data_IF_952840903218
#
_entry.id   IF_952840903218
#
_cell.length_a   1.000
_cell.length_b   1.000
_cell.length_c   1.000
_cell.angle_alpha   90.00
_cell.angle_beta   90.00
_cell.angle_gamma   90.00
#
_symmetry.space_group_name_H-M   'P 1'
#
loop_
_entity.id
_entity.type
_entity.pdbx_description
1 polymer ?
#
# COMPACT_ATOMS: atom_id res chain seq x y z
N UNK A 1 85.49 -2.63 3.72
CA UNK A 1 84.00 -2.58 4.58
C UNK A 1 83.79 -1.49 5.34
N UNK A 2 82.63 -0.76 5.44
CA UNK A 2 82.79 0.42 5.90
C UNK A 2 81.97 0.55 7.51
N UNK A 3 82.82 1.19 8.31
CA UNK A 3 82.88 0.60 9.98
C UNK A 3 81.26 1.44 10.31
N UNK A 4 80.41 0.71 10.69
CA UNK A 4 78.66 1.80 11.02
C UNK A 4 79.22 2.10 12.28
N UNK A 5 79.35 3.14 12.62
CA UNK A 5 79.89 4.17 13.84
C UNK A 5 78.70 4.23 14.51
N UNK A 6 78.72 4.18 15.47
CA UNK A 6 78.28 4.58 16.89
C UNK A 6 77.31 5.68 16.58
N UNK A 7 76.21 5.37 16.52
CA UNK A 7 74.92 6.47 16.47
C UNK A 7 75.09 6.48 18.02
N UNK A 8 75.21 8.52 17.97
CA UNK A 8 75.33 8.95 18.85
C UNK A 8 74.42 9.05 20.08
N UNK A 9 73.83 8.80 21.35
CA UNK A 9 72.99 9.03 22.12
C UNK A 9 71.85 10.07 21.76
N UNK A 10 72.66 11.46 21.63
CA UNK A 10 71.57 12.25 21.17
C UNK A 10 71.37 12.80 19.59
N UNK A 11 71.26 11.69 19.21
CA UNK A 11 70.31 12.00 17.87
C UNK A 11 68.90 12.57 18.32
N UNK A 12 68.57 13.75 17.35
CA UNK A 12 67.61 14.24 17.63
C UNK A 12 66.27 13.60 16.33
N UNK A 13 66.55 12.71 15.66
CA UNK A 13 66.01 12.04 14.58
C UNK A 13 65.57 9.96 15.59
N UNK A 14 66.15 10.17 16.82
CA UNK A 14 65.94 8.74 17.25
C UNK A 14 63.99 8.50 17.59
N UNK A 15 63.55 7.56 16.90
CA UNK A 15 62.12 6.74 16.73
C UNK A 15 62.20 6.79 18.11
N UNK A 16 60.89 6.47 18.76
CA UNK A 16 60.25 6.02 19.77
C UNK A 16 60.62 4.55 19.91
N UNK A 17 60.75 4.14 20.84
CA UNK A 17 60.77 2.55 21.04
C UNK A 17 59.43 1.95 20.48
N UNK A 18 59.36 0.70 20.52
CA UNK A 18 58.52 -0.06 19.20
C UNK A 18 57.67 0.31 18.31
N UNK A 19 58.09 1.83 18.07
CA UNK A 19 57.32 2.33 16.45
C UNK A 19 56.85 1.84 15.49
N UNK A 20 57.84 0.66 14.91
CA UNK A 20 57.65 -0.04 13.51
C UNK A 20 57.21 -0.80 14.09
N UNK A 21 56.89 -1.51 15.34
CA UNK A 21 55.85 -2.78 15.80
C UNK A 21 54.33 -2.29 16.06
N UNK A 22 54.28 -1.05 16.11
CA UNK A 22 52.69 -0.53 16.61
C UNK A 22 52.76 -0.34 14.66
N UNK A 23 53.30 0.24 14.34
CA UNK A 23 52.71 1.06 12.62
C UNK A 23 52.53 -0.51 11.76
N UNK A 24 53.32 -1.76 12.18
CA UNK A 24 53.30 -2.90 11.50
C UNK A 24 51.86 -3.50 11.89
N UNK A 25 51.51 -3.50 13.40
CA UNK A 25 50.02 -3.75 14.01
C UNK A 25 49.09 -3.00 13.63
N UNK A 26 49.52 -2.08 13.30
CA UNK A 26 48.44 -0.96 12.38
C UNK A 26 48.03 -0.92 11.43
N UNK A 27 49.11 -1.06 10.97
CA UNK A 27 48.57 -1.71 9.53
C UNK A 27 47.66 -3.28 8.62
N UNK A 28 48.41 -4.28 9.64
CA UNK A 28 47.56 -5.45 9.79
C UNK A 28 46.38 -5.50 10.35
N UNK A 29 46.21 -4.79 11.15
CA UNK A 29 44.41 -4.80 11.66
C UNK A 29 43.93 -3.97 10.97
N UNK A 30 44.02 -2.61 10.17
CA UNK A 30 43.54 -2.23 8.95
C UNK A 30 43.48 -2.50 7.79
N UNK A 31 44.12 -3.63 7.57
CA UNK A 31 44.46 -4.03 6.08
C UNK A 31 43.99 -5.96 5.84
N UNK A 32 44.08 -6.37 7.14
CA UNK A 32 43.08 -7.72 7.21
C UNK A 32 41.72 -7.12 7.64
N UNK A 33 41.14 -7.49 6.23
CA UNK A 33 39.64 -8.00 6.54
C UNK A 33 39.20 -9.06 6.89
N UNK A 34 39.42 -8.27 8.21
CA UNK A 34 38.38 -9.12 9.04
C UNK A 34 37.36 -9.42 8.73
N UNK A 35 36.83 -10.40 8.29
CA UNK A 35 35.83 -10.91 7.14
C UNK A 35 34.24 -10.34 8.06
N UNK A 36 33.45 -9.63 7.36
CA UNK A 36 32.13 -9.74 7.92
C UNK A 36 31.96 -9.24 9.25
N UNK A 37 32.49 -7.92 10.00
CA UNK A 37 31.51 -7.07 10.60
C UNK A 37 29.52 -6.89 9.63
N UNK A 38 29.08 -7.77 9.79
CA UNK A 38 27.65 -8.53 8.92
C UNK A 38 27.32 -7.41 10.22
N UNK A 39 27.14 -6.20 9.41
CA UNK A 39 26.06 -4.90 9.77
C UNK A 39 24.57 -5.80 9.14
N UNK A 40 24.17 -6.05 10.42
CA UNK A 40 22.69 -6.61 10.42
C UNK A 40 21.71 -5.24 10.02
N UNK A 41 22.23 -4.64 8.67
CA UNK A 41 21.25 -4.32 8.32
C UNK A 41 20.02 -5.52 7.79
N UNK A 42 19.33 -5.73 8.69
CA UNK A 42 18.04 -6.37 8.43
C UNK A 42 17.36 -6.20 7.57
N UNK A 43 16.77 -7.10 7.09
CA UNK A 43 15.28 -6.52 5.99
C UNK A 43 14.84 -5.69 6.62
N UNK A 44 14.41 -5.36 7.44
CA UNK A 44 13.60 -4.53 7.84
C UNK A 44 13.73 -3.05 7.69
N UNK A 45 14.68 -2.91 7.20
CA UNK A 45 15.65 -1.00 6.52
C UNK A 45 14.88 -0.94 5.42
N UNK A 46 14.49 -2.11 4.93
CA UNK A 46 13.77 -2.23 2.94
C UNK A 46 12.46 -1.36 3.24
N UNK A 47 11.76 -2.63 4.30
CA UNK A 47 10.02 -2.14 4.12
C UNK A 47 9.80 -1.01 5.09
N UNK A 48 10.80 0.07 5.39
CA UNK A 48 10.56 1.47 5.83
C UNK A 48 9.85 2.30 5.13
N UNK A 49 10.23 2.62 3.94
CA UNK A 49 9.42 3.27 3.22
C UNK A 49 8.17 3.04 2.59
N UNK A 50 7.71 1.60 2.51
CA UNK A 50 6.68 0.98 2.03
C UNK A 50 5.50 1.15 3.03
N UNK A 51 6.11 0.82 4.06
CA UNK A 51 5.09 0.70 5.13
C UNK A 51 4.76 2.29 5.54
N UNK A 52 5.61 3.68 5.45
CA UNK A 52 5.73 4.71 5.68
C UNK A 52 4.61 5.36 4.67
N UNK A 53 4.84 4.93 3.07
CA UNK A 53 3.53 4.93 2.52
C UNK A 53 2.47 5.16 2.64
N UNK A 54 2.35 3.25 2.94
CA UNK A 54 0.78 2.77 3.66
C UNK A 54 0.30 3.56 4.84
N UNK A 55 1.25 3.69 5.69
CA UNK A 55 0.75 4.67 6.91
C UNK A 55 0.24 6.18 6.55
N UNK A 56 1.25 7.14 5.91
CA UNK A 56 0.32 7.94 4.97
C UNK A 56 -0.44 8.35 4.33
N UNK A 57 -0.99 6.80 3.32
CA UNK A 57 -2.23 6.86 2.87
C UNK A 57 -3.65 6.46 3.63
N UNK A 58 -3.42 6.12 4.55
CA UNK A 58 -4.32 5.54 5.78
C UNK A 58 -4.49 7.18 6.58
N UNK A 59 -3.50 7.69 7.18
CA UNK A 59 -3.79 8.49 7.46
C UNK A 59 -4.17 9.76 7.17
N UNK A 60 -4.09 10.05 5.51
CA UNK A 60 -4.57 10.99 5.07
C UNK A 60 -6.47 10.93 4.70
N UNK A 61 -6.64 9.06 4.62
CA UNK A 61 -7.84 8.94 4.56
C UNK A 61 -8.67 9.25 5.94
N UNK A 62 -8.20 9.13 7.13
CA UNK A 62 -8.38 9.27 8.36
C UNK A 62 -8.58 10.90 8.57
N UNK A 63 -7.87 11.83 8.18
CA UNK A 63 -7.82 12.74 8.91
C UNK A 63 -8.81 13.77 7.35
N UNK A 64 -8.80 12.78 5.83
CA UNK A 64 -10.02 13.44 5.48
C UNK A 64 -11.33 13.47 5.90
N UNK A 65 -11.52 11.73 6.48
CA UNK A 65 -12.94 12.12 6.82
C UNK A 65 -13.13 12.63 8.19
N UNK A 66 -12.06 12.61 9.19
CA UNK A 66 -12.49 13.50 10.30
C UNK A 66 -12.70 15.06 9.70
N UNK A 67 -11.65 16.01 8.65
CA UNK A 67 -11.96 17.00 8.01
C UNK A 67 -13.43 16.99 7.84
N UNK A 68 -14.04 16.36 6.99
CA UNK A 68 -15.82 16.34 6.06
C UNK A 68 -16.30 16.04 7.07
N UNK A 69 -16.03 15.00 8.26
CA UNK A 69 -17.25 15.12 9.44
C UNK A 69 -17.58 16.42 9.91
N UNK A 70 -16.12 17.27 10.60
CA UNK A 70 -16.24 18.25 10.98
C UNK A 70 -16.55 19.72 10.55
N UNK A 71 -16.05 20.10 9.10
CA UNK A 71 -16.72 21.25 8.29
C UNK A 71 -18.27 20.35 8.05
N UNK A 72 -18.99 19.48 7.78
CA UNK A 72 -19.59 19.09 7.52
C UNK A 72 -20.61 18.06 8.48
N UNK A 73 -20.72 18.73 9.88
CA UNK A 73 -21.90 18.01 10.81
C UNK A 73 -23.06 17.23 10.15
N UNK A 74 -23.68 17.72 9.29
CA UNK A 74 -25.21 17.54 8.67
C UNK A 74 -25.15 15.90 8.05
N UNK A 75 -23.82 16.22 7.36
CA UNK A 75 -23.79 14.32 6.58
C UNK A 75 -24.05 13.12 7.87
N UNK A 76 -23.87 13.37 8.64
CA UNK A 76 -23.88 12.51 10.17
C UNK A 76 -25.57 12.42 10.16
N UNK A 77 -26.18 13.06 9.89
CA UNK A 77 -27.46 12.50 10.07
C UNK A 77 -27.60 11.32 8.46
N UNK A 78 -27.24 10.17 8.59
CA UNK A 78 -27.92 9.19 8.15
C UNK A 78 -29.64 9.76 8.48
N UNK A 79 -30.33 10.80 7.35
CA UNK A 79 -31.54 10.21 7.62
C UNK A 79 -31.84 9.01 6.89
N UNK A 80 -32.02 7.71 7.33
CA UNK A 80 -32.68 6.73 6.35
C UNK A 80 -34.18 7.63 5.83
N UNK A 81 -33.79 8.41 4.83
CA UNK A 81 -34.24 9.33 4.23
C UNK A 81 -34.96 7.81 2.93
N UNK A 82 -35.91 7.17 3.51
CA UNK A 82 -36.90 7.33 2.64
C UNK A 82 -36.48 6.40 0.98
N UNK A 83 -35.64 5.87 1.04
CA UNK A 83 -35.41 5.24 -0.91
C UNK A 83 -36.88 5.05 -1.42
N UNK A 84 -37.68 4.97 -0.66
CA UNK A 84 -38.98 5.27 -1.21
C UNK A 84 -39.75 6.92 -1.20
N UNK A 85 -39.35 7.51 -1.03
CA UNK A 85 -39.42 9.05 -1.12
C UNK A 85 -39.22 9.50 -2.14
N UNK A 86 -37.89 9.21 -2.71
CA UNK A 86 -36.60 9.36 -3.64
C UNK A 86 -37.59 8.91 -4.94
N UNK A 87 -38.13 7.61 -4.85
CA UNK A 87 -38.55 6.72 -6.01
C UNK A 87 -40.32 7.07 -6.46
N UNK A 88 -41.11 8.37 -5.18
CA UNK A 88 -42.34 9.16 -5.50
C UNK A 88 -41.79 9.83 -5.81
N UNK A 89 -41.01 10.85 -5.93
CA UNK A 89 -40.81 12.10 -6.76
C UNK A 89 -40.26 12.27 -7.93
N UNK A 90 -39.66 11.20 -8.45
CA UNK A 90 -39.33 10.60 -9.49
C UNK A 90 -40.82 10.81 -10.75
N UNK A 91 -40.79 11.12 -11.77
CA UNK A 91 -41.55 11.52 -12.75
C UNK A 91 -41.88 10.57 -13.79
N UNK A 92 -42.34 9.61 -13.88
CA UNK A 92 -42.54 8.14 -14.32
C UNK A 92 -42.04 8.69 -16.05
N UNK A 93 -42.51 9.71 -16.45
CA UNK A 93 -42.01 10.34 -17.80
C UNK A 93 -41.02 10.50 -18.05
N UNK A 94 -40.04 11.07 -16.80
CA UNK A 94 -38.67 11.25 -17.32
C UNK A 94 -38.23 10.17 -16.68
N UNK A 95 -38.34 8.93 -16.19
CA UNK A 95 -37.82 7.39 -16.07
C UNK A 95 -37.62 6.57 -17.58
N UNK A 96 -39.08 7.00 -17.70
CA UNK A 96 -39.48 6.27 -19.17
C UNK A 96 -38.34 6.90 -20.13
N UNK A 97 -38.16 7.93 -19.94
CA UNK A 97 -37.70 9.01 -21.45
C UNK A 97 -36.50 8.60 -21.29
N UNK A 98 -35.37 8.50 -19.87
CA UNK A 98 -33.76 8.73 -19.45
C UNK A 98 -33.73 6.52 -20.03
N UNK A 99 -35.00 5.75 -20.01
CA UNK A 99 -34.86 3.98 -20.76
C UNK A 99 -35.12 3.87 -21.73
N UNK A 100 -35.68 4.40 -22.22
CA UNK A 100 -35.82 4.82 -23.95
C UNK A 100 -34.61 5.82 -24.36
N UNK A 101 -34.12 6.89 -24.09
CA UNK A 101 -33.07 7.52 -24.09
C UNK A 101 -31.83 6.64 -24.25
N UNK A 102 -31.96 5.10 -23.24
CA UNK A 102 -30.58 4.85 -23.36
C UNK A 102 -31.03 3.62 -24.18
N UNK A 103 -31.08 3.50 -25.89
CA UNK A 103 -30.89 2.68 -26.53
C UNK A 103 -31.86 1.09 -26.42
N UNK A 104 -32.53 1.44 -27.22
CA UNK A 104 -33.62 0.13 -27.74
C UNK A 104 -32.64 0.04 -28.85
N UNK A 105 -31.76 -0.82 -28.72
CA UNK A 105 -31.01 -1.69 -29.72
C UNK A 105 -32.23 -2.95 -29.72
N UNK A 106 -33.39 -3.11 -30.38
CA UNK A 106 -34.34 -3.96 -30.54
C UNK A 106 -33.74 -5.58 -31.11
N UNK A 107 -32.44 -6.06 -30.67
CA UNK A 107 -32.17 -7.32 -31.08
C UNK A 107 -31.33 -8.16 -30.00
N UNK A 108 -31.33 -8.30 -28.76
CA UNK A 108 -31.12 -9.33 -27.52
C UNK A 108 -32.21 -8.74 -26.54
N UNK A 109 -32.84 -10.55 -26.22
CA UNK A 109 -32.89 -10.66 -24.66
C UNK A 109 -31.47 -10.88 -24.40
N UNK A 110 -30.92 -10.10 -23.12
CA UNK A 110 -29.52 -9.92 -22.95
C UNK A 110 -29.26 -11.73 -22.24
N UNK A 111 -29.93 -13.02 -21.95
CA UNK A 111 -29.56 -13.69 -21.54
C UNK A 111 -30.76 -14.75 -22.51
N UNK A 112 -30.01 -15.74 -23.02
CA UNK A 112 -30.51 -17.32 -23.62
C UNK A 112 -31.38 -18.17 -22.61
N UNK A 113 -32.91 -18.61 -23.19
CA UNK A 113 -33.38 -18.67 -22.59
C UNK A 113 -33.27 -20.32 -21.42
N UNK A 114 -31.73 -20.74 -22.05
CA UNK A 114 -31.25 -21.86 -21.23
C UNK A 114 -30.15 -21.49 -20.06
N UNK A 115 -29.64 -19.87 -20.26
CA UNK A 115 -29.13 -19.28 -19.08
C UNK A 115 -30.13 -18.99 -18.03
N UNK A 116 -31.26 -18.80 -18.15
CA UNK A 116 -32.84 -18.68 -17.31
C UNK A 116 -32.82 -19.51 -16.93
N UNK A 117 -33.45 -20.53 -17.47
CA UNK A 117 -33.37 -21.61 -16.97
C UNK A 117 -32.71 -21.97 -15.80
N UNK A 118 -31.24 -22.40 -16.42
CA UNK A 118 -30.19 -22.64 -15.32
C UNK A 118 -30.19 -21.84 -14.44
N UNK A 119 -30.27 -20.81 -14.03
CA UNK A 119 -30.47 -19.47 -13.46
C UNK A 119 -31.28 -20.11 -11.92
N UNK A 120 -32.56 -20.16 -12.80
CA UNK A 120 -33.82 -21.04 -12.06
C UNK A 120 -33.93 -22.11 -11.14
N UNK A 121 -33.20 -22.51 -11.80
CA UNK A 121 -32.97 -24.15 -11.37
C UNK A 121 -31.57 -24.15 -10.29
N UNK A 122 -30.59 -22.96 -10.31
CA UNK A 122 -29.48 -23.23 -9.36
C UNK A 122 -30.01 -22.38 -8.21
N UNK A 123 -30.74 -21.57 -8.24
CA UNK A 123 -31.49 -20.60 -7.19
C UNK A 123 -32.68 -21.22 -6.29
N UNK A 124 -33.04 -22.71 -6.98
CA UNK A 124 -34.31 -23.59 -6.43
C UNK A 124 -35.50 -22.64 -6.29
N UNK A 125 -35.92 -21.39 -7.89
CA UNK A 125 -36.76 -20.60 -7.82
C UNK A 125 -38.12 -21.12 -8.66
N UNK A 126 -39.13 -22.04 -8.07
CA UNK A 126 -40.37 -22.43 -8.41
C UNK A 126 -40.97 -21.28 -9.75
N UNK A 127 -41.09 -21.48 -10.23
CA UNK A 127 -41.96 -20.65 -11.71
C UNK A 127 -43.07 -19.98 -10.73
N UNK A 128 -43.86 -20.74 -10.27
CA UNK A 128 -45.20 -19.94 -8.88
C UNK A 128 -44.92 -18.84 -7.98
N UNK A 129 -43.28 -19.11 -7.52
CA UNK A 129 -42.88 -17.57 -6.86
C UNK A 129 -42.97 -16.71 -7.58
N UNK A 130 -42.75 -16.72 -8.98
CA UNK A 130 -42.36 -15.32 -10.11
C UNK A 130 -43.68 -14.55 -10.22
N UNK A 131 -44.69 -15.71 -10.46
CA UNK A 131 -46.31 -15.43 -10.30
C UNK A 131 -46.54 -14.36 -9.69
N UNK A 132 -46.35 -14.39 -8.42
CA UNK A 132 -46.42 -14.39 -7.00
C UNK A 132 -46.00 -12.72 -6.73
N UNK A 133 -44.97 -12.38 -7.40
CA UNK A 133 -44.37 -11.46 -6.94
C UNK A 133 -44.47 -10.45 -7.77
N UNK A 134 -45.12 -10.65 -9.11
CA UNK A 134 -45.53 -9.68 -10.39
C UNK A 134 -46.92 -9.60 -9.89
N UNK A 135 -47.66 -9.69 -9.27
CA UNK A 135 -49.24 -9.96 -9.42
C UNK A 135 -49.66 -8.88 -7.57
#
# INVERSE_FOLDING_TARGET
MKNKGKINDNNPFRVPGNYFDKVKRDIYEKTRDDGDKKVKTGISVLFKPVIMMAAAMLAFVIISYSMLKLLFPEYNKADEHNFSELIYNFDEAELIDKLVGEKHDEDSLPAEESEIINYLMDNDIEYYTIIEYLN
#
